data_IF_212612080200
#
_entry.id   IF_212612080200
#
_cell.length_a   1.000
_cell.length_b   1.000
_cell.length_c   1.000
_cell.angle_alpha   90.00
_cell.angle_beta   90.00
_cell.angle_gamma   90.00
#
_symmetry.space_group_name_H-M   'P 1'
#
loop_
_entity.id
_entity.type
_entity.pdbx_description
1 polymer ?
#
# COMPACT_ATOMS: atom_id res chain seq x y z
N UNK A 1 -2.57 17.37 -8.87
CA UNK A 1 -1.20 16.79 -8.80
C UNK A 1 -1.05 16.23 -7.36
N UNK A 2 -1.01 15.08 -6.79
CA UNK A 2 -0.15 14.36 -5.27
C UNK A 2 0.76 14.08 -5.98
N UNK A 3 1.59 14.60 -4.92
CA UNK A 3 2.88 14.49 -4.38
C UNK A 3 3.10 13.37 -3.05
N UNK A 4 3.77 12.34 -3.47
CA UNK A 4 4.22 11.49 -1.70
C UNK A 4 5.87 10.95 -2.00
N UNK A 5 6.55 11.48 -1.65
CA UNK A 5 8.24 11.63 -1.16
C UNK A 5 8.77 12.07 -2.97
N UNK A 6 8.62 10.42 -3.29
CA UNK A 6 9.27 10.49 -4.71
C UNK A 6 7.82 9.96 -5.99
N UNK A 7 7.15 9.85 -5.36
CA UNK A 7 6.06 9.63 -6.39
C UNK A 7 4.78 10.71 -6.77
N UNK A 8 4.94 10.52 -7.79
CA UNK A 8 3.76 11.88 -8.66
C UNK A 8 2.54 11.47 -9.03
N UNK A 9 1.60 11.41 -9.18
CA UNK A 9 0.33 11.31 -9.40
C UNK A 9 -0.55 12.09 -9.21
N UNK A 10 -1.22 12.08 -10.47
CA UNK A 10 -2.58 12.79 -10.80
C UNK A 10 -3.72 12.23 -11.99
N UNK A 11 -4.79 13.02 -11.94
CA UNK A 11 -6.07 12.98 -12.92
C UNK A 11 -5.91 13.80 -13.78
N UNK A 12 -5.79 13.47 -15.00
CA UNK A 12 -6.50 14.24 -16.41
C UNK A 12 -7.72 13.81 -16.94
N UNK A 13 -8.44 15.31 -17.39
CA UNK A 13 -9.88 15.27 -17.67
C UNK A 13 -10.15 15.39 -18.86
N UNK A 14 -8.68 15.87 -19.77
CA UNK A 14 -8.54 15.75 -21.01
C UNK A 14 -7.55 14.61 -21.71
N UNK A 15 -8.31 13.77 -22.57
CA UNK A 15 -7.93 12.67 -23.48
C UNK A 15 -6.90 13.05 -24.12
N UNK A 16 -6.58 14.23 -24.45
CA UNK A 16 -5.41 14.66 -25.74
C UNK A 16 -3.84 14.34 -24.99
N UNK A 17 -3.23 13.50 -26.38
CA UNK A 17 -1.84 13.24 -25.64
C UNK A 17 -1.27 14.47 -26.30
N UNK A 18 0.30 14.60 -25.35
CA UNK A 18 1.07 15.86 -25.99
C UNK A 18 2.37 15.23 -26.48
N UNK A 19 3.10 15.47 -27.38
CA UNK A 19 4.50 14.84 -27.75
C UNK A 19 5.21 15.41 -26.56
N UNK A 20 6.20 14.43 -25.92
CA UNK A 20 6.94 15.41 -24.96
C UNK A 20 8.51 14.20 -25.88
N UNK A 21 9.11 15.24 -26.19
CA UNK A 21 10.51 15.03 -27.49
C UNK A 21 11.73 14.33 -26.88
N UNK A 22 11.96 14.70 -25.39
CA UNK A 22 13.01 13.93 -24.61
C UNK A 22 12.99 12.19 -24.60
N UNK A 23 11.60 12.04 -24.93
CA UNK A 23 10.90 10.14 -24.94
C UNK A 23 10.34 10.06 -26.04
N UNK A 24 10.52 11.13 -26.99
CA UNK A 24 9.96 10.57 -28.53
C UNK A 24 8.48 9.69 -28.20
N UNK A 25 7.11 10.56 -26.85
CA UNK A 25 6.44 9.57 -26.91
C UNK A 25 5.17 11.24 -26.58
N UNK A 26 3.91 10.38 -26.39
CA UNK A 26 2.53 10.86 -26.01
C UNK A 26 2.68 10.51 -24.52
N UNK A 27 2.37 11.86 -23.94
CA UNK A 27 1.71 11.66 -22.48
C UNK A 27 0.22 12.76 -22.40
N UNK A 28 -0.20 12.42 -21.54
CA UNK A 28 -1.43 13.85 -21.02
C UNK A 28 -0.39 15.30 -20.63
N UNK A 29 -1.05 16.04 -21.27
CA UNK A 29 -0.97 17.63 -20.82
C UNK A 29 0.04 17.83 -19.69
N UNK A 30 -0.92 17.35 -18.10
CA UNK A 30 -0.56 17.80 -16.87
C UNK A 30 0.99 17.25 -16.66
N UNK A 31 1.01 15.98 -17.47
CA UNK A 31 2.22 14.65 -17.17
C UNK A 31 3.12 15.32 -17.97
N UNK A 32 3.01 15.99 -19.44
CA UNK A 32 4.00 16.29 -19.90
C UNK A 32 4.60 18.00 -19.38
N UNK A 33 3.63 18.99 -19.08
CA UNK A 33 3.81 19.89 -17.97
C UNK A 33 4.99 19.98 -17.16
N UNK A 34 4.65 18.47 -15.89
CA UNK A 34 5.20 18.24 -15.10
C UNK A 34 7.20 17.86 -15.33
N UNK A 35 7.12 17.01 -16.34
CA UNK A 35 8.23 16.74 -17.41
C UNK A 35 9.13 17.69 -17.38
N UNK A 36 8.36 18.76 -18.39
CA UNK A 36 8.89 20.13 -18.52
C UNK A 36 9.88 20.68 -17.69
N UNK A 37 8.85 20.89 -16.44
CA UNK A 37 9.16 21.22 -15.02
C UNK A 37 10.46 20.52 -14.34
N UNK A 38 10.50 19.50 -14.73
CA UNK A 38 11.89 18.94 -13.90
C UNK A 38 12.64 18.84 -14.66
N UNK A 39 12.93 18.92 -16.33
CA UNK A 39 13.86 19.06 -16.92
C UNK A 39 14.75 20.53 -16.98
N UNK A 40 13.47 21.52 -16.53
CA UNK A 40 13.94 23.13 -15.97
C UNK A 40 14.63 23.34 -14.60
N UNK A 41 14.14 22.48 -14.14
CA UNK A 41 14.66 22.79 -12.57
C UNK A 41 16.21 20.97 -12.20
N UNK A 42 16.46 20.61 -13.72
CA UNK A 42 17.57 19.49 -13.70
C UNK A 42 17.20 18.44 -12.53
N UNK A 43 15.77 18.62 -12.64
CA UNK A 43 15.43 16.80 -11.50
C UNK A 43 15.64 15.65 -12.79
N UNK A 44 16.26 14.73 -12.48
CA UNK A 44 16.30 13.72 -13.03
C UNK A 44 14.75 12.39 -12.49
N UNK A 45 14.42 11.79 -14.24
CA UNK A 45 13.26 11.28 -14.28
C UNK A 45 13.18 10.00 -15.32
N UNK A 46 12.79 9.34 -15.30
CA UNK A 46 12.69 8.27 -15.99
C UNK A 46 11.70 7.67 -16.80
N UNK A 47 12.20 7.20 -18.43
CA UNK A 47 10.41 7.08 -19.26
C UNK A 47 9.79 5.90 -18.44
N UNK A 48 10.41 4.54 -17.97
CA UNK A 48 10.27 3.60 -17.79
C UNK A 48 8.62 4.17 -16.26
N UNK A 49 9.05 5.12 -15.73
CA UNK A 49 8.02 5.46 -14.58
C UNK A 49 7.08 6.33 -14.96
N UNK A 50 6.99 6.90 -16.44
CA UNK A 50 5.85 7.46 -17.07
C UNK A 50 4.83 6.76 -17.75
N UNK A 51 3.79 6.58 -16.71
CA UNK A 51 2.69 5.89 -16.63
C UNK A 51 1.40 6.70 -16.51
N UNK A 52 0.26 6.01 -17.50
CA UNK A 52 -0.56 6.66 -17.46
C UNK A 52 -2.08 5.70 -17.94
N UNK A 53 -3.28 6.09 -17.57
CA UNK A 53 -4.55 5.43 -18.06
C UNK A 53 -5.79 5.14 -17.00
N UNK A 54 -6.66 4.31 -17.42
CA UNK A 54 -7.65 4.27 -16.17
C UNK A 54 -7.35 3.56 -15.03
N UNK A 55 -6.39 2.24 -15.33
CA UNK A 55 -6.51 1.98 -14.04
C UNK A 55 -4.78 2.04 -13.49
N UNK A 56 -4.03 2.19 -12.44
CA UNK A 56 -2.52 2.22 -12.25
C UNK A 56 -2.49 1.63 -11.26
N UNK A 57 -1.05 1.38 -10.94
CA UNK A 57 -0.29 0.82 -9.57
C UNK A 57 0.28 2.10 -9.07
N UNK A 58 0.03 2.60 -7.59
CA UNK A 58 -0.04 3.92 -6.98
C UNK A 58 0.65 2.91 -5.15
N UNK A 59 1.68 3.14 -5.25
CA UNK A 59 2.35 2.85 -3.80
C UNK A 59 2.00 1.34 -3.59
N UNK A 60 2.17 0.92 -4.59
CA UNK A 60 1.71 -0.66 -4.96
C UNK A 60 0.49 -1.62 -4.67
N UNK A 61 -0.66 -0.40 -4.98
CA UNK A 61 -2.26 -0.67 -4.67
C UNK A 61 -2.39 -0.14 -6.04
N UNK A 62 -3.54 -1.39 -6.77
CA UNK A 62 -3.78 -1.20 -8.26
C UNK A 62 -4.85 -0.24 -7.97
N UNK A 63 -5.32 0.85 -8.24
CA UNK A 63 -6.16 2.12 -8.43
C UNK A 63 -6.95 2.11 -10.01
N UNK A 64 -8.11 1.60 -9.98
CA UNK A 64 -8.84 1.76 -11.41
C UNK A 64 -9.70 3.11 -10.92
N UNK A 65 -9.79 4.08 -11.42
CA UNK A 65 -10.72 4.96 -11.55
C UNK A 65 -11.96 4.81 -12.27
N UNK A 66 -12.08 3.91 -13.35
CA UNK A 66 -12.95 3.21 -14.21
C UNK A 66 -13.83 2.79 -13.25
N UNK A 67 -13.49 1.69 -12.60
CA UNK A 67 -14.67 0.78 -11.56
C UNK A 67 -14.67 2.16 -10.05
N UNK A 68 -13.70 2.68 -9.91
CA UNK A 68 -13.65 3.40 -8.94
C UNK A 68 -13.52 2.70 -7.65
N UNK A 69 -12.49 1.82 -7.82
CA UNK A 69 -12.04 0.51 -7.44
C UNK A 69 -10.15 0.61 -6.71
N UNK A 70 -9.90 0.92 -5.25
CA UNK A 70 -8.55 0.38 -4.93
C UNK A 70 -8.31 -1.10 -5.08
N UNK A 71 -7.27 -2.11 -5.32
CA UNK A 71 -7.22 -3.57 -4.84
C UNK A 71 -6.11 -3.46 -4.60
N UNK A 72 -5.50 -4.57 -3.95
CA UNK A 72 -4.38 -4.96 -3.88
C UNK A 72 -3.96 -6.49 -4.29
N UNK A 73 -3.30 -6.54 -5.00
CA UNK A 73 -3.01 -7.84 -6.07
C UNK A 73 -3.32 -9.04 -5.42
N UNK A 74 -3.74 -10.03 -5.68
CA UNK A 74 -3.98 -11.96 -4.96
C UNK A 74 -2.39 -12.10 -4.73
N UNK A 75 -0.98 -11.88 -5.16
CA UNK A 75 0.02 -12.15 -4.28
C UNK A 75 0.34 -11.59 -3.33
N UNK A 76 0.02 -10.13 -3.43
CA UNK A 76 0.29 -9.11 -1.97
C UNK A 76 -0.69 -9.64 -0.98
N UNK A 77 -2.18 -10.18 -1.63
CA UNK A 77 -3.12 -10.55 -0.49
C UNK A 77 -2.29 -12.10 0.17
N UNK A 78 -2.27 -12.88 -0.32
CA UNK A 78 -1.92 -14.00 0.03
C UNK A 78 -0.39 -14.24 0.77
N UNK A 79 0.46 -13.67 0.23
CA UNK A 79 1.81 -12.65 1.14
C UNK A 79 1.80 -12.24 2.77
N UNK A 80 0.74 -11.44 2.70
CA UNK A 80 -0.26 -10.81 3.87
C UNK A 80 -0.88 -11.87 5.02
N UNK A 81 -1.49 -12.68 4.05
CA UNK A 81 -2.02 -13.82 4.61
C UNK A 81 -1.10 -14.82 5.58
N UNK A 82 -0.11 -15.28 4.45
CA UNK A 82 0.96 -16.04 4.80
C UNK A 82 1.87 -15.67 6.55
N UNK A 83 1.86 -14.06 6.27
CA UNK A 83 2.89 -13.39 7.16
C UNK A 83 1.82 -13.63 8.51
N UNK A 84 0.52 -13.26 8.40
CA UNK A 84 -0.37 -13.01 9.70
C UNK A 84 -0.46 -14.75 10.29
N UNK A 85 -0.16 -15.84 9.14
CA UNK A 85 0.00 -17.54 9.68
C UNK A 85 0.64 -17.62 10.37
N UNK A 86 1.71 -16.95 9.92
CA UNK A 86 3.62 -17.46 10.69
C UNK A 86 4.06 -16.30 12.19
N UNK A 87 3.18 -15.29 11.94
CA UNK A 87 3.25 -14.64 12.86
C UNK A 87 2.22 -15.13 14.43
N UNK A 88 1.16 -16.27 14.07
CA UNK A 88 0.19 -16.45 14.79
C UNK A 88 0.76 -18.16 15.53
N UNK A 89 1.71 -19.22 14.55
CA UNK A 89 2.59 -20.32 14.81
C UNK A 89 3.50 -19.88 15.56
N UNK A 90 3.65 -18.89 16.06
CA UNK A 90 5.00 -19.01 17.02
C UNK A 90 5.07 -19.92 18.05
N UNK A 91 5.74 -20.65 18.00
CA UNK A 91 5.88 -21.79 19.19
C UNK A 91 5.79 -21.07 20.89
N UNK A 92 6.68 -20.16 21.04
CA UNK A 92 6.09 -19.96 22.13
C UNK A 92 4.80 -18.96 22.59
N UNK A 93 3.87 -19.07 21.86
CA UNK A 93 2.80 -17.73 21.66
C UNK A 93 3.54 -16.26 21.76
N UNK A 94 4.40 -16.01 21.09
CA UNK A 94 4.78 -14.62 21.31
C UNK A 94 6.15 -14.77 20.64
N UNK A 95 6.35 -12.83 20.38
CA UNK A 95 6.80 -12.64 19.08
C UNK A 95 7.64 -11.18 19.54
N UNK A 96 8.86 -11.28 19.11
CA UNK A 96 9.64 -9.70 19.33
C UNK A 96 8.56 -8.78 19.09
N UNK A 97 8.57 -7.16 19.34
CA UNK A 97 8.07 -6.28 19.22
C UNK A 97 8.64 -5.88 17.38
N UNK A 98 9.15 -5.60 17.60
CA UNK A 98 9.84 -5.99 16.08
C UNK A 98 8.87 -6.43 14.98
N UNK A 99 8.65 -7.46 14.92
CA UNK A 99 7.79 -8.52 14.02
C UNK A 99 5.71 -7.75 14.60
N UNK A 100 6.00 -7.62 15.43
CA UNK A 100 4.19 -6.92 15.70
C UNK A 100 4.16 -5.34 15.09
N UNK A 101 5.26 -4.82 14.79
CA UNK A 101 5.51 -3.71 14.21
C UNK A 101 5.35 -4.01 12.83
N UNK A 102 5.84 -5.08 12.35
CA UNK A 102 5.92 -5.21 10.67
C UNK A 102 4.73 -5.69 10.29
N UNK A 103 4.03 -6.67 11.22
CA UNK A 103 2.97 -6.73 10.73
C UNK A 103 1.84 -5.89 10.52
N UNK A 104 2.02 -5.41 11.58
CA UNK A 104 0.60 -3.76 11.95
C UNK A 104 1.19 -3.06 10.96
N UNK A 105 2.37 -2.25 10.19
CA UNK A 105 2.41 -1.83 9.31
C UNK A 105 1.80 -2.04 8.24
N UNK A 106 2.45 -3.43 7.81
CA UNK A 106 2.31 -4.34 6.69
C UNK A 106 0.26 -4.33 6.51
N UNK A 107 -0.79 -4.52 7.40
CA UNK A 107 -1.86 -5.02 7.68
C UNK A 107 -2.47 -3.09 7.54
N UNK A 108 -1.70 -2.13 7.83
CA UNK A 108 -2.03 -0.76 7.78
C UNK A 108 -2.05 -0.18 6.38
N UNK A 109 -0.82 -0.83 5.85
CA UNK A 109 -0.75 -0.60 4.25
C UNK A 109 -2.26 -0.83 4.04
N UNK A 110 -1.99 -2.24 3.79
CA UNK A 110 -3.64 -3.10 3.43
C UNK A 110 -4.61 -2.23 3.50
N UNK A 111 -4.82 -1.43 4.44
CA UNK A 111 -6.14 -0.68 5.34
C UNK A 111 -6.59 0.39 3.95
N UNK A 112 -5.28 0.90 3.03
CA UNK A 112 -5.74 2.08 2.21
C UNK A 112 -6.30 1.36 0.92
N UNK A 113 -6.23 0.00 0.73
CA UNK A 113 -7.54 -0.69 -0.39
C UNK A 113 -8.98 -1.79 0.99
N UNK A 114 -8.29 -2.19 2.10
CA UNK A 114 -9.30 -2.54 3.01
C UNK A 114 -9.75 -1.81 4.46
N UNK A 115 -10.61 -0.67 3.71
CA UNK A 115 -10.39 0.30 5.42
C UNK A 115 -11.62 -0.35 6.14
N UNK A 116 -12.61 -1.27 5.56
CA UNK A 116 -13.63 -1.97 6.65
C UNK A 116 -12.81 -3.18 7.81
N UNK A 117 -11.46 -3.23 7.33
CA UNK A 117 -10.92 -4.28 8.21
C UNK A 117 -10.06 -3.68 8.97
N UNK A 118 -10.12 -2.44 9.30
CA UNK A 118 -9.23 -1.41 10.49
C UNK A 118 -9.63 -1.57 11.84
N UNK A 119 -10.87 -2.05 12.07
CA UNK A 119 -10.97 -2.97 13.18
C UNK A 119 -9.99 -3.85 14.06
N UNK A 120 -9.81 -4.89 13.18
CA UNK A 120 -8.57 -6.14 13.86
C UNK A 120 -7.21 -5.68 13.63
N UNK A 121 -6.88 -4.03 13.17
CA UNK A 121 -5.43 -3.68 13.70
C UNK A 121 -5.03 -3.02 14.78
N UNK A 122 -6.14 -2.46 15.76
CA UNK A 122 -6.50 -2.05 16.95
C UNK A 122 -5.86 -2.54 18.17
N UNK A 123 -6.16 -3.93 18.14
CA UNK A 123 -5.54 -4.83 19.35
C UNK A 123 -4.08 -4.54 19.24
N UNK A 124 -3.28 -4.64 17.79
CA UNK A 124 -2.14 -5.09 17.49
C UNK A 124 -1.33 -3.95 18.16
N UNK A 125 -1.67 -2.48 18.11
CA UNK A 125 -1.32 -1.00 18.93
C UNK A 125 -1.65 -0.89 20.24
N UNK A 126 -2.83 -1.51 20.73
CA UNK A 126 -2.96 -1.21 22.16
C UNK A 126 -1.78 -2.14 22.83
N UNK A 127 -1.63 -3.82 22.05
CA UNK A 127 -0.82 -4.63 23.06
C UNK A 127 0.70 -4.52 22.72
N UNK A 128 1.35 -3.67 21.81
CA UNK A 128 2.54 -2.90 21.73
C UNK A 128 2.76 -0.96 22.41
N UNK A 129 1.57 -0.62 22.43
CA UNK A 129 1.58 0.42 23.15
C UNK A 129 2.26 0.56 24.30
N UNK A 130 3.46 1.60 24.30
CA UNK A 130 4.78 2.33 25.10
C UNK A 130 6.06 1.47 25.17
N UNK A 131 5.58 -0.17 24.67
CA UNK A 131 7.22 -0.54 24.21
C UNK A 131 8.03 -0.28 23.30
N UNK A 132 8.93 -0.12 23.62
CA UNK A 132 10.43 0.36 22.57
C UNK A 132 11.64 -0.58 22.53
N UNK A 133 11.92 -1.87 23.38
CA UNK A 133 12.50 -2.69 23.50
C UNK A 133 12.33 -3.88 22.14
N UNK A 134 13.17 -3.43 21.10
CA UNK A 134 13.02 -4.38 19.48
C UNK A 134 12.80 -5.60 19.61
N UNK A 135 13.73 -6.30 20.52
CA UNK A 135 13.93 -7.78 20.79
C UNK A 135 13.08 -8.63 21.75
N UNK A 136 12.37 -7.62 22.68
CA UNK A 136 11.67 -8.34 23.66
C UNK A 136 10.37 -9.16 22.97
N UNK A 137 9.91 -10.25 24.21
CA UNK A 137 9.10 -11.45 23.39
C UNK A 137 7.61 -10.40 24.00
N UNK A 138 6.69 -10.44 23.44
CA UNK A 138 5.39 -10.04 23.29
C UNK A 138 4.42 -11.41 23.27
N UNK A 139 3.72 -11.87 24.14
CA UNK A 139 2.82 -12.61 24.47
C UNK A 139 1.57 -12.06 23.26
N UNK A 140 1.15 -13.19 21.97
CA UNK A 140 -0.01 -13.20 21.72
C UNK A 140 -1.33 -13.13 21.84
N UNK A 141 -2.34 -12.51 22.82
CA UNK A 141 -3.52 -12.95 23.57
C UNK A 141 -4.56 -13.28 22.52
N UNK A 142 -5.70 -13.74 23.04
CA UNK A 142 -6.82 -14.42 22.61
C UNK A 142 -7.52 -13.62 21.86
N UNK A 143 -7.38 -12.25 22.28
CA UNK A 143 -8.08 -10.77 21.18
C UNK A 143 -7.12 -10.49 20.11
N UNK A 144 -5.50 -10.34 20.34
CA UNK A 144 -4.98 -10.20 19.23
C UNK A 144 -5.66 -11.44 17.97
N UNK A 145 -5.30 -12.74 18.55
CA UNK A 145 -4.84 -14.14 17.69
C UNK A 145 -6.57 -14.08 16.91
N UNK A 146 -7.77 -13.53 17.55
CA UNK A 146 -9.08 -13.43 16.92
C UNK A 146 -9.07 -12.51 15.88
N UNK A 147 -8.61 -10.83 16.35
CA UNK A 147 -8.42 -10.24 15.51
C UNK A 147 -7.85 -10.62 13.89
N UNK A 148 -6.53 -11.39 14.12
CA UNK A 148 -5.65 -11.50 12.99
C UNK A 148 -6.35 -12.86 12.47
N UNK A 149 -6.96 -13.42 12.78
CA UNK A 149 -8.23 -14.41 11.94
C UNK A 149 -8.75 -13.81 11.23
N UNK A 150 -9.82 -13.15 12.14
CA UNK A 150 -10.91 -12.49 11.62
C UNK A 150 -10.33 -11.42 10.39
N UNK A 151 -9.42 -11.11 10.14
CA UNK A 151 -8.76 -9.94 9.39
C UNK A 151 -8.22 -11.00 8.29
N UNK A 152 -7.90 -11.88 7.92
CA UNK A 152 -7.39 -12.96 7.09
C UNK A 152 -8.40 -13.77 6.01
N UNK A 153 -9.41 -14.03 7.20
CA UNK A 153 -10.98 -14.52 6.30
C UNK A 153 -11.48 -13.23 5.36
N UNK A 154 -11.44 -12.39 6.24
CA UNK A 154 -12.31 -11.03 5.45
C UNK A 154 -11.39 -10.28 3.95
N UNK A 155 -10.39 -10.77 4.00
CA UNK A 155 -9.78 -10.26 3.21
C UNK A 155 -9.88 -11.04 1.93
N UNK A 156 -10.32 -12.25 2.22
CA UNK A 156 -10.78 -12.95 0.97
C UNK A 156 -12.20 -12.32 0.37
N UNK A 157 -13.24 -11.80 1.79
CA UNK A 157 -14.24 -11.41 0.99
C UNK A 157 -14.33 -10.41 0.42
N UNK A 158 -13.81 -9.42 0.52
CA UNK A 158 -13.91 -7.79 0.24
C UNK A 158 -13.32 -7.88 -1.12
N UNK A 159 -13.97 -7.45 -1.63
CA UNK A 159 -13.58 -6.41 -3.12
C UNK A 159 -13.38 -4.88 -2.08
N UNK A 160 -12.05 -4.95 -2.82
CA UNK A 160 -11.41 -3.18 -2.23
C UNK A 160 -11.95 -2.28 -2.28
N UNK A 161 -12.08 -1.26 -2.13
CA UNK A 161 -12.51 -0.07 -1.98
C UNK A 161 -12.96 1.16 -3.14
#
# INVERSE_FOLDING_TARGET
LFHYIDDANGYDDNPDLVLYEPYDAYYPEKQVQLLKLWDELGIPHQKSKQVFGSALDIIGLRVDAEAMRITMSSERREELKRGIAVFLEAKSRSQPLVEWQRLAGWMQWALNAYPLLRPAVTPLYHKIAGKTFKKAPIMINREVRHALDWFSHRLDLTDGV
#
